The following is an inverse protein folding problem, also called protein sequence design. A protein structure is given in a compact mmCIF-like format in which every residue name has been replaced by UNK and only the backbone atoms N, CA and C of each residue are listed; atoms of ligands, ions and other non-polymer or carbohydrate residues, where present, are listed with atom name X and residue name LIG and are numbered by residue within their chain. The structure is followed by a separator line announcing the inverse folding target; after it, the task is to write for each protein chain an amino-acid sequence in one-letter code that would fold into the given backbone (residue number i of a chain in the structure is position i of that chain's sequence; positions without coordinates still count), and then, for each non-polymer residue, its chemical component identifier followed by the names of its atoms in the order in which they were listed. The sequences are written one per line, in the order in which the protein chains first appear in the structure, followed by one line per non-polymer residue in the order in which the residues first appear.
data_IF_283099202584
#
_entry.id   IF_283099202584
#
_cell.length_a   1.000
_cell.length_b   1.000
_cell.length_c   1.000
_cell.angle_alpha   90.00
_cell.angle_beta   90.00
_cell.angle_gamma   90.00
#
_symmetry.space_group_name_H-M   'P 1'
#
loop_
_entity.id
_entity.type
_entity.pdbx_description
1 polymer ?
#
# COMPACT_ATOMS: atom_id res chain seq x y z
N UNK A 1 -54.15 -17.75 -40.94
CA UNK A 1 -53.03 -16.16 -41.20
C UNK A 1 -52.39 -15.92 -40.34
N UNK A 2 -51.35 -16.18 -39.91
CA UNK A 2 -49.90 -15.31 -39.31
C UNK A 2 -49.29 -14.33 -40.12
N UNK A 3 -49.70 -13.51 -39.42
CA UNK A 3 -48.88 -12.12 -39.95
C UNK A 3 -47.43 -12.22 -38.98
N UNK A 4 -46.61 -12.52 -40.69
CA UNK A 4 -44.95 -12.17 -40.00
C UNK A 4 -44.76 -11.01 -40.48
N UNK A 5 -44.31 -10.26 -39.05
CA UNK A 5 -43.58 -9.15 -38.98
C UNK A 5 -42.16 -9.26 -38.88
N UNK A 6 -41.99 -8.21 -40.30
CA UNK A 6 -40.46 -7.90 -40.97
C UNK A 6 -39.36 -7.36 -39.94
N UNK A 7 -38.49 -8.25 -39.85
CA UNK A 7 -37.33 -7.92 -38.61
C UNK A 7 -37.02 -6.88 -39.00
N UNK A 8 -37.08 -5.36 -38.82
CA UNK A 8 -36.18 -4.38 -38.76
C UNK A 8 -35.06 -4.42 -38.49
N UNK A 9 -34.11 -4.59 -39.36
CA UNK A 9 -32.75 -4.39 -39.22
C UNK A 9 -32.12 -3.20 -38.46
N UNK A 10 -30.65 -2.98 -38.23
CA UNK A 10 -30.00 -1.90 -37.81
C UNK A 10 -29.37 -1.22 -39.09
N UNK A 11 -29.51 -0.05 -38.77
CA UNK A 11 -28.78 0.79 -40.07
C UNK A 11 -27.57 1.27 -39.74
N UNK A 12 -26.49 1.13 -40.74
CA UNK A 12 -25.41 1.61 -40.46
C UNK A 12 -25.03 2.60 -39.82
N UNK A 13 -25.66 3.47 -39.84
CA UNK A 13 -25.46 5.28 -39.58
C UNK A 13 -25.61 5.04 -38.25
N UNK A 14 -27.19 4.56 -37.63
CA UNK A 14 -27.37 4.39 -35.91
C UNK A 14 -26.04 4.05 -35.83
N UNK A 15 -25.51 2.75 -35.99
CA UNK A 15 -24.82 2.57 -35.34
C UNK A 15 -23.18 3.91 -35.35
N UNK A 16 -22.84 4.05 -36.48
CA UNK A 16 -22.05 5.60 -36.35
C UNK A 16 -21.87 6.17 -35.21
N UNK A 17 -23.42 6.50 -35.16
CA UNK A 17 -23.66 7.82 -34.29
C UNK A 17 -23.49 7.38 -32.65
N UNK A 18 -23.26 5.55 -32.75
CA UNK A 18 -23.58 5.57 -31.22
C UNK A 18 -21.95 4.80 -30.98
N UNK A 19 -21.14 4.55 -32.02
CA UNK A 19 -19.97 4.73 -31.88
C UNK A 19 -19.04 6.01 -31.36
N UNK A 20 -19.71 6.90 -32.33
CA UNK A 20 -19.42 8.50 -31.72
C UNK A 20 -19.63 8.68 -30.42
N UNK A 21 -21.04 8.62 -30.21
CA UNK A 21 -20.99 8.69 -28.40
C UNK A 21 -20.28 8.39 -27.90
N UNK A 22 -20.45 7.08 -27.60
CA UNK A 22 -19.57 5.96 -26.57
C UNK A 22 -17.97 6.61 -26.63
N UNK A 23 -17.75 6.77 -27.90
CA UNK A 23 -16.06 7.06 -27.98
C UNK A 23 -15.85 8.77 -26.98
N UNK A 24 -16.94 9.26 -27.38
CA UNK A 24 -16.30 10.65 -26.85
C UNK A 24 -16.68 10.43 -25.05
N UNK A 25 -17.76 9.79 -24.38
CA UNK A 25 -18.05 9.48 -23.32
C UNK A 25 -17.03 8.40 -22.98
N UNK A 26 -16.06 7.22 -23.20
CA UNK A 26 -14.89 6.85 -23.02
C UNK A 26 -13.84 7.52 -22.72
N UNK A 27 -13.44 8.74 -23.56
CA UNK A 27 -12.41 9.50 -23.96
C UNK A 27 -12.73 10.03 -22.44
N UNK A 28 -13.69 10.51 -21.40
CA UNK A 28 -13.40 11.44 -20.53
C UNK A 28 -13.15 10.16 -19.13
N UNK A 29 -14.27 9.14 -19.19
CA UNK A 29 -14.74 7.85 -18.36
C UNK A 29 -13.63 7.27 -17.69
N UNK A 30 -12.36 6.91 -18.91
CA UNK A 30 -11.56 6.08 -19.01
C UNK A 30 -10.52 6.64 -18.01
N UNK A 31 -9.99 7.87 -17.61
CA UNK A 31 -9.20 8.49 -16.97
C UNK A 31 -9.46 8.57 -15.76
N UNK A 32 -10.50 8.99 -15.82
CA UNK A 32 -11.51 9.54 -14.09
C UNK A 32 -11.84 8.18 -13.54
N UNK A 33 -12.08 7.37 -14.21
CA UNK A 33 -11.88 5.74 -13.43
C UNK A 33 -10.83 5.56 -12.94
N UNK A 34 -9.79 5.59 -13.51
CA UNK A 34 -7.98 4.99 -13.38
C UNK A 34 -7.71 5.32 -12.15
N UNK A 35 -8.29 7.20 -12.05
CA UNK A 35 -8.04 8.09 -10.56
C UNK A 35 -8.27 8.00 -9.48
N UNK A 36 -9.87 7.06 -9.57
CA UNK A 36 -10.76 7.09 -8.61
C UNK A 36 -10.35 5.49 -8.79
N UNK A 37 -9.64 4.38 -8.97
CA UNK A 37 -9.12 3.40 -8.17
C UNK A 37 -8.29 3.52 -8.04
N UNK A 38 -7.17 4.28 -8.40
CA UNK A 38 -5.82 4.84 -7.79
C UNK A 38 -5.86 5.11 -6.28
N UNK A 39 -6.80 6.34 -6.15
CA UNK A 39 -7.84 6.53 -4.73
C UNK A 39 -7.86 5.35 -3.83
N UNK A 40 -8.86 4.41 -4.60
CA UNK A 40 -8.81 3.26 -3.84
C UNK A 40 -7.57 2.60 -2.99
N UNK A 41 -7.43 2.45 -3.81
CA UNK A 41 -5.84 1.71 -3.20
C UNK A 41 -4.73 2.54 -2.13
N UNK A 42 -5.17 3.83 -2.51
CA UNK A 42 -3.85 4.27 -1.69
C UNK A 42 -5.09 4.66 -0.38
N UNK A 43 -6.12 4.82 -0.19
CA UNK A 43 -6.91 4.61 1.23
C UNK A 43 -7.02 3.36 1.42
N UNK A 44 -7.31 2.24 0.91
CA UNK A 44 -6.45 1.15 1.29
C UNK A 44 -5.02 0.73 1.87
N UNK A 45 -4.45 1.11 1.74
CA UNK A 45 -2.88 1.26 2.33
C UNK A 45 -2.96 1.91 3.20
N UNK A 46 -3.60 3.45 3.55
CA UNK A 46 -3.70 4.02 4.80
C UNK A 46 -4.31 3.90 5.83
N UNK A 47 -5.88 2.58 5.25
CA UNK A 47 -6.43 1.93 6.10
C UNK A 47 -5.18 1.18 7.22
N UNK A 48 -4.68 0.46 6.03
CA UNK A 48 -3.87 -0.91 6.62
C UNK A 48 -2.29 -0.09 7.46
N UNK A 49 -2.10 0.62 7.33
CA UNK A 49 -1.07 1.57 7.92
C UNK A 49 -1.44 2.19 9.71
N UNK A 50 -2.57 2.33 9.30
CA UNK A 50 -3.47 3.02 10.50
C UNK A 50 -3.92 1.89 11.60
N UNK A 51 -4.53 0.67 11.26
CA UNK A 51 -4.42 -0.75 11.48
C UNK A 51 -3.20 -1.24 12.13
N UNK A 52 -2.13 -1.02 11.63
CA UNK A 52 -0.74 -1.38 11.74
C UNK A 52 -0.14 -0.56 13.28
N UNK A 53 -0.46 0.48 13.09
CA UNK A 53 -0.30 1.87 13.99
C UNK A 53 -0.57 1.19 15.64
N UNK A 54 -2.24 1.18 15.22
CA UNK A 54 -2.75 0.87 16.74
C UNK A 54 -2.36 -0.43 16.94
N UNK A 55 -1.98 -2.03 16.42
CA UNK A 55 -1.27 -3.02 17.00
C UNK A 55 0.44 -2.60 17.54
N UNK A 56 0.77 -1.59 16.87
CA UNK A 56 2.19 -0.89 17.28
C UNK A 56 2.15 -0.42 19.00
N UNK A 57 1.16 0.40 19.00
CA UNK A 57 0.64 0.97 20.42
C UNK A 57 0.32 -0.25 21.65
N UNK A 58 -0.80 -1.30 20.70
CA UNK A 58 -0.95 -2.37 21.83
C UNK A 58 -0.42 -3.36 22.26
N UNK A 59 0.73 -3.91 20.99
CA UNK A 59 1.77 -4.06 21.76
C UNK A 59 2.80 -3.36 22.68
N UNK A 60 3.23 -2.34 22.70
CA UNK A 60 4.13 -0.89 22.80
C UNK A 60 3.40 -1.07 24.70
N UNK A 61 2.03 -1.25 24.88
CA UNK A 61 1.79 -1.37 26.30
C UNK A 61 1.55 -2.32 27.07
N UNK A 62 2.09 -3.38 26.34
CA UNK A 62 2.32 -4.76 27.22
C UNK A 62 3.69 -5.12 27.30
N UNK A 63 4.71 -4.73 26.29
CA UNK A 63 6.23 -4.91 26.18
C UNK A 63 7.02 -3.83 26.38
N UNK A 64 6.75 -2.99 27.25
CA UNK A 64 7.16 -1.80 26.79
C UNK A 64 7.98 -0.96 26.00
N UNK A 65 7.83 -1.83 24.98
CA UNK A 65 9.10 -1.79 23.46
C UNK A 65 7.96 -2.33 22.47
N UNK A 66 8.58 -1.38 21.41
CA UNK A 66 7.91 -1.66 19.70
C UNK A 66 8.83 -3.68 19.54
N UNK A 67 9.83 -3.25 19.53
CA UNK A 67 10.87 -4.35 19.60
C UNK A 67 9.98 -5.96 19.74
N UNK A 68 10.55 -6.74 18.88
CA UNK A 68 10.19 -7.51 18.42
C UNK A 68 8.12 -7.90 18.05
N UNK A 69 7.66 -7.06 17.86
CA UNK A 69 6.33 -6.63 17.17
C UNK A 69 6.42 -7.55 15.76
N UNK A 70 5.23 -8.28 15.75
CA UNK A 70 5.07 -9.52 14.66
C UNK A 70 3.66 -8.92 14.15
N UNK A 71 3.32 -8.48 12.89
CA UNK A 71 1.76 -8.61 13.15
C UNK A 71 1.39 -9.80 11.66
N UNK A 72 2.40 -11.09 11.74
CA UNK A 72 1.52 -11.87 11.35
C UNK A 72 0.71 -12.37 11.47
N UNK A 73 -0.07 -12.12 12.66
CA UNK A 73 -1.57 -12.59 13.05
C UNK A 73 -2.80 -12.15 12.01
N UNK A 74 -2.51 -10.75 11.53
CA UNK A 74 -3.29 -10.15 11.08
C UNK A 74 -3.69 -10.68 9.37
N UNK A 75 -2.50 -11.37 8.89
CA UNK A 75 -2.37 -11.73 7.77
C UNK A 75 -1.92 -13.15 7.33
N UNK A 76 -2.40 -14.21 7.97
CA UNK A 76 -2.71 -15.41 7.56
C UNK A 76 -3.29 -15.76 6.57
N UNK A 77 -3.55 -16.26 5.94
CA UNK A 77 -4.07 -16.59 4.63
C UNK A 77 -5.64 -17.75 5.29
N UNK A 78 -6.46 -17.35 5.30
CA UNK A 78 -7.77 -18.00 5.79
C UNK A 78 -7.71 -19.48 4.78
N UNK A 79 -7.85 -19.25 3.63
CA UNK A 79 -7.46 -20.94 3.35
C UNK A 79 -6.35 -21.75 3.13
N UNK A 80 -5.53 -20.91 3.61
CA UNK A 80 -4.03 -21.71 3.67
C UNK A 80 -3.02 -21.47 5.08
N UNK A 81 -3.79 -21.63 6.38
CA UNK A 81 -3.07 -21.40 7.72
C UNK A 81 -1.38 -21.39 7.22
N UNK A 82 -0.22 -22.11 6.95
CA UNK A 82 0.79 -22.02 6.47
C UNK A 82 1.42 -21.10 6.07
N UNK A 83 0.52 -20.51 5.28
CA UNK A 83 0.35 -19.04 4.33
C UNK A 83 0.52 -17.60 4.76
N UNK A 84 1.51 -16.67 5.44
CA UNK A 84 1.27 -15.55 5.96
C UNK A 84 1.67 -14.05 4.54
N UNK A 85 0.47 -13.09 4.25
CA UNK A 85 0.92 -12.27 3.58
C UNK A 85 1.90 -10.76 4.33
N UNK A 86 2.57 -11.12 5.34
CA UNK A 86 3.57 -10.67 5.81
C UNK A 86 4.42 -11.32 6.33
N UNK A 87 5.86 -10.50 6.05
CA UNK A 87 7.18 -11.09 5.61
C UNK A 87 7.92 -10.55 6.65
N UNK A 88 7.98 -10.87 8.05
CA UNK A 88 8.54 -10.69 9.42
C UNK A 88 10.06 -10.85 9.11
N UNK A 89 10.60 -11.39 8.34
CA UNK A 89 12.39 -11.33 7.90
C UNK A 89 12.57 -9.78 7.32
N UNK A 90 11.30 -9.36 6.49
CA UNK A 90 11.47 -7.73 5.83
C UNK A 90 11.00 -6.86 6.27
N UNK A 91 9.74 -6.90 7.03
CA UNK A 91 9.01 -6.04 7.64
C UNK A 91 7.95 -5.69 6.57
N UNK A 92 7.62 -6.71 5.46
CA UNK A 92 6.93 -6.19 4.62
C UNK A 92 5.86 -6.89 4.59
N UNK A 93 4.25 -6.12 3.66
CA UNK A 93 2.96 -6.42 3.41
C UNK A 93 3.04 -5.75 1.86
N UNK A 94 2.31 -6.92 0.82
CA UNK A 94 1.92 -6.22 -0.43
C UNK A 94 0.30 -6.35 -0.38
N UNK A 95 -0.03 -5.29 -0.75
CA UNK A 95 -1.10 -4.95 -1.34
C UNK A 95 -1.75 -4.66 -2.54
N UNK A 96 -2.91 -5.16 -2.94
CA UNK A 96 -3.99 -6.37 -2.45
C UNK A 96 -3.12 -7.65 -1.55
N UNK A 97 -3.81 -8.34 -0.44
CA UNK A 97 -3.69 -9.42 0.09
C UNK A 97 -3.25 -10.78 -0.84
N UNK A 98 -2.60 -11.51 -0.82
CA UNK A 98 -2.28 -12.28 -1.76
C UNK A 98 -1.82 -12.08 -3.42
N UNK A 99 -1.62 -10.57 -4.14
CA UNK A 99 -1.21 -10.05 -4.95
C UNK A 99 0.48 -10.28 -5.06
N UNK A 100 0.64 -10.62 -6.53
CA UNK A 100 2.19 -11.05 -6.84
C UNK A 100 2.01 -10.20 -8.38
N UNK A 101 3.64 -10.03 -8.23
CA UNK A 101 4.02 -9.50 -9.32
C UNK A 101 3.16 -8.06 -9.83
N UNK A 102 3.00 -7.76 -10.85
CA UNK A 102 2.06 -6.39 -11.34
C UNK A 102 0.70 -6.20 -10.89
N UNK A 103 0.49 -6.87 -9.79
CA UNK A 103 -0.82 -7.41 -9.27
C UNK A 103 -0.96 -6.25 -8.29
N UNK A 104 0.40 -6.44 -7.37
CA UNK A 104 0.77 -5.75 -6.06
C UNK A 104 0.94 -3.92 -6.59
N UNK A 105 -0.06 -3.47 -5.56
CA UNK A 105 -0.37 -1.80 -5.88
C UNK A 105 0.37 -1.18 -4.89
N UNK A 106 0.40 -2.09 -3.83
CA UNK A 106 1.22 -0.88 -2.59
C UNK A 106 2.26 -1.85 -1.67
N UNK A 107 3.47 -2.00 -1.45
CA UNK A 107 4.11 -2.45 -0.30
C UNK A 107 4.28 -1.61 0.52
N UNK A 108 4.06 -2.20 1.87
CA UNK A 108 3.91 -1.36 3.04
C UNK A 108 5.39 -1.96 3.22
N UNK A 109 5.71 -1.44 4.34
CA UNK A 109 7.28 -1.51 5.28
C UNK A 109 7.18 -0.87 6.51
N UNK A 110 7.45 -1.76 7.81
CA UNK A 110 7.41 -1.63 9.25
C UNK A 110 9.06 -1.75 9.42
N UNK A 111 9.03 -0.84 10.25
CA UNK A 111 10.48 -1.03 10.85
C UNK A 111 10.99 0.28 12.10
N UNK A 112 12.16 0.09 12.42
CA UNK A 112 12.47 0.64 13.59
C UNK A 112 12.96 1.66 13.15
N UNK A 113 12.86 2.59 13.44
CA UNK A 113 12.71 3.99 12.88
C UNK A 113 14.11 4.62 13.06
N UNK A 114 15.13 4.03 13.97
CA UNK A 114 16.63 4.64 13.85
C UNK A 114 17.58 3.23 12.96
N UNK A 115 17.60 2.09 13.47
CA UNK A 115 18.16 1.42 12.69
C UNK A 115 17.68 0.95 11.59
N UNK A 116 16.59 1.11 11.03
CA UNK A 116 15.34 0.64 9.74
C UNK A 116 15.26 -0.60 9.08
N UNK A 117 15.06 -1.09 10.25
CA UNK A 117 15.54 -2.82 10.38
C UNK A 117 13.78 -3.43 10.53
N UNK A 118 13.02 -4.37 10.01
CA UNK A 118 12.45 -4.87 10.66
C UNK A 118 12.19 -4.56 12.04
N UNK A 119 11.20 -4.81 13.09
CA UNK A 119 10.99 -4.34 14.28
C UNK A 119 11.61 -6.20 15.09
N UNK A 120 10.96 -6.96 14.18
CA UNK A 120 11.43 -8.85 14.54
C UNK A 120 12.26 -9.17 14.02
N UNK A 121 13.31 -8.50 13.77
CA UNK A 121 14.92 -8.67 13.30
C UNK A 121 15.60 -8.62 14.82
N UNK A 122 16.72 -9.75 14.99
CA UNK A 122 17.18 -10.36 15.68
C UNK A 122 18.82 -9.25 15.62
N UNK A 123 18.89 -8.91 17.26
CA UNK A 123 19.95 -8.19 17.13
C UNK A 123 21.52 -8.79 17.01
N UNK A 124 22.08 -8.16 15.72
CA UNK A 124 23.40 -8.81 15.09
C UNK A 124 24.45 -8.91 16.05
N UNK A 125 25.00 -10.23 16.29
CA UNK A 125 26.30 -10.55 17.29
C UNK A 125 27.66 -10.98 15.95
N UNK A 126 28.47 -10.08 16.36
CA UNK A 126 29.72 -10.50 16.09
C UNK A 126 29.79 -11.89 16.73
N UNK A 127 30.95 -12.33 15.92
CA UNK A 127 32.07 -14.37 15.84
C UNK A 127 31.93 -14.01 17.55
N UNK A 128 32.56 -12.87 17.60
CA UNK A 128 32.25 -13.32 19.59
C UNK A 128 31.26 -13.26 20.37
N UNK A 129 30.31 -13.24 20.08
CA UNK A 129 28.89 -12.59 20.64
C UNK A 129 28.50 -11.14 20.87
N UNK A 130 29.39 -10.73 20.85
CA UNK A 130 29.31 -9.21 21.00
C UNK A 130 28.50 -8.28 19.88
N UNK A 131 27.27 -7.41 20.08
CA UNK A 131 26.11 -7.19 19.22
C UNK A 131 26.66 -5.91 18.75
N UNK A 132 26.41 -5.76 17.42
CA UNK A 132 26.91 -5.34 16.23
C UNK A 132 26.21 -4.09 15.51
N UNK A 133 24.82 -4.27 16.03
CA UNK A 133 23.40 -3.49 15.53
C UNK A 133 22.23 -4.09 16.41
N UNK A 134 21.99 -3.36 17.37
CA UNK A 134 20.68 -3.28 17.99
C UNK A 134 19.36 -2.86 17.71
N UNK A 135 18.79 -3.28 17.76
CA UNK A 135 17.09 -2.71 17.20
C UNK A 135 16.72 -1.95 18.50
N UNK A 136 16.40 -0.69 18.59
CA UNK A 136 15.72 0.18 19.90
C UNK A 136 14.64 0.02 20.29
N UNK A 137 13.70 -0.38 19.07
CA UNK A 137 12.16 -0.56 19.46
C UNK A 137 11.46 0.75 20.51
N UNK A 138 12.05 1.43 19.92
CA UNK A 138 11.66 2.99 20.83
C UNK A 138 10.50 3.76 20.09
N UNK A 139 10.59 3.47 18.94
CA UNK A 139 10.26 4.52 17.62
C UNK A 139 10.13 3.54 16.35
N UNK A 140 8.63 3.62 15.80
CA UNK A 140 8.40 3.18 14.67
C UNK A 140 8.67 3.73 13.29
N UNK A 141 8.51 3.61 12.24
CA UNK A 141 7.99 4.05 11.00
C UNK A 141 7.49 3.06 10.17
N UNK A 142 6.06 3.52 9.25
CA UNK A 142 5.30 2.83 8.40
C UNK A 142 5.34 3.52 7.21
N UNK A 143 6.20 2.84 5.94
CA UNK A 143 5.99 3.55 4.55
C UNK A 143 5.49 2.61 3.96
N UNK A 144 4.95 3.28 3.02
CA UNK A 144 4.05 2.68 1.52
C UNK A 144 4.65 2.29 0.16
N UNK A 145 5.12 2.07 -0.27
CA UNK A 145 6.11 2.41 -1.19
C UNK A 145 4.45 2.02 -2.99
N UNK A 146 3.94 2.91 -3.32
CA UNK A 146 3.32 3.10 -4.65
C UNK A 146 3.77 1.96 -5.66
N UNK A 147 3.52 1.02 -6.17
CA UNK A 147 3.43 0.32 -7.74
C UNK A 147 2.98 1.23 -8.97
N UNK A 148 2.37 2.23 -8.66
CA UNK A 148 1.90 3.18 -9.78
C UNK A 148 2.35 4.10 -9.35
N UNK A 149 3.00 5.24 -10.62
CA UNK A 149 4.14 5.75 -10.76
C UNK A 149 3.34 7.54 -10.77
N UNK A 150 1.76 7.42 -10.91
CA UNK A 150 0.42 8.54 -10.93
C UNK A 150 0.41 8.56 -9.29
N UNK A 151 0.58 7.85 -8.64
CA UNK A 151 -0.34 7.89 -6.93
C UNK A 151 0.96 7.45 -6.17
N UNK A 152 0.12 8.32 -4.74
CA UNK A 152 0.82 8.87 -3.87
C UNK A 152 1.68 7.38 -3.03
N UNK A 153 3.42 7.21 -2.76
CA UNK A 153 3.65 6.45 -1.47
C UNK A 153 3.44 7.34 -0.57
N UNK A 154 3.60 6.58 0.81
CA UNK A 154 3.18 6.98 2.32
C UNK A 154 4.07 7.00 3.24
N UNK A 155 3.62 7.81 4.39
CA UNK A 155 5.09 8.21 5.23
C UNK A 155 3.74 8.10 6.61
N UNK A 156 3.92 7.25 7.56
CA UNK A 156 3.54 7.28 9.15
C UNK A 156 4.31 6.96 9.92
N UNK A 157 4.95 8.21 11.18
CA UNK A 157 5.86 7.57 12.13
C UNK A 157 4.89 7.54 13.68
N UNK A 158 5.78 7.03 14.50
CA UNK A 158 5.66 7.17 16.06
C UNK A 158 5.62 8.22 16.02
N UNK A 159 6.11 9.23 15.50
CA UNK A 159 5.98 10.50 16.11
C UNK A 159 4.77 11.53 15.91
N UNK A 160 4.40 11.33 14.45
CA UNK A 160 2.69 11.86 14.23
C UNK A 160 3.43 12.46 12.98
N UNK A 161 4.15 12.04 12.17
CA UNK A 161 4.91 12.38 11.06
C UNK A 161 3.84 11.81 10.07
N UNK A 162 2.51 12.42 9.28
CA UNK A 162 2.14 11.74 8.07
C UNK A 162 2.39 12.72 6.80
N UNK A 163 2.89 11.98 5.96
CA UNK A 163 3.16 12.51 5.09
C UNK A 163 3.21 11.72 3.70
N UNK A 164 2.91 12.11 2.23
CA UNK A 164 3.11 11.88 1.04
C UNK A 164 4.00 12.32 -0.11
N UNK A 165 4.43 11.64 -1.07
CA UNK A 165 4.92 12.43 -2.39
C UNK A 165 4.89 11.11 -3.66
N UNK A 166 4.56 11.61 -4.53
CA UNK A 166 4.57 10.61 -5.58
C UNK A 166 5.97 10.37 -6.41
N UNK A 167 7.34 10.43 -6.19
CA UNK A 167 8.35 10.07 -5.83
C UNK A 167 8.80 9.02 -4.38
N UNK A 168 9.03 8.30 -4.58
CA UNK A 168 9.44 6.99 -3.31
C UNK A 168 10.72 7.31 -3.21
N UNK A 169 11.55 8.03 -3.60
CA UNK A 169 13.07 8.58 -3.15
C UNK A 169 12.70 9.43 -2.26
N UNK A 170 12.00 9.89 -2.57
CA UNK A 170 11.59 11.53 -1.22
C UNK A 170 10.96 10.82 -0.05
N UNK A 171 10.50 9.80 0.24
CA UNK A 171 9.73 8.96 1.67
C UNK A 171 11.19 8.46 2.41
N UNK A 172 11.60 9.64 3.05
CA UNK A 172 12.78 9.30 4.06
C UNK A 172 12.02 8.92 4.85
N UNK A 173 12.74 8.30 5.93
CA UNK A 173 12.63 7.88 7.53
C UNK A 173 11.86 8.45 8.71
N UNK A 174 12.35 9.89 7.96
CA UNK A 174 11.25 11.31 9.18
C UNK A 174 10.35 12.03 8.54
N UNK A 175 10.76 11.96 7.19
CA UNK A 175 9.94 13.06 6.60
C UNK A 175 9.81 12.55 4.61
N UNK A 176 8.89 12.96 4.33
CA UNK A 176 8.78 12.73 2.37
C UNK A 176 9.36 14.09 1.80
N UNK A 177 10.44 14.69 1.67
CA UNK A 177 10.72 15.70 1.12
C UNK A 177 10.21 16.77 1.38
N UNK A 178 10.75 17.94 0.84
CA UNK A 178 10.12 19.48 0.45
C UNK A 178 9.18 19.49 -0.29
N UNK A 179 8.24 20.86 0.07
CA UNK A 179 7.29 20.97 -0.61
C UNK A 179 7.12 21.08 -2.02
N UNK A 180 8.93 21.80 -2.07
CA UNK A 180 8.91 21.80 -3.56
C UNK A 180 9.04 20.63 -4.72
N UNK A 181 9.23 19.73 -3.93
CA UNK A 181 9.40 17.97 -4.47
C UNK A 181 8.04 17.60 -4.52
N UNK A 182 7.04 18.44 -3.82
CA UNK A 182 5.69 17.49 -4.04
C UNK A 182 5.21 17.02 -2.43
N UNK A 183 5.85 17.55 -1.90
CA UNK A 183 5.60 16.47 -0.64
C UNK A 183 3.48 17.35 -0.28
N UNK A 184 3.31 16.52 0.11
CA UNK A 184 1.82 16.62 1.15
C UNK A 184 1.61 16.29 2.53
N UNK A 185 0.60 16.71 3.58
CA UNK A 185 0.75 15.69 4.19
C UNK A 185 -1.24 14.90 4.53
N UNK A 186 -1.20 14.08 4.90
CA UNK A 186 -2.65 13.57 4.77
C UNK A 186 -2.66 12.31 6.39
#
# INVERSE_FOLDING_TARGET
MQIVHPVRGFTLIELMVVVVIVAILAAIAVPSYQAYIRKAHMSAAQQEMQKLAEQLERHRAKNYTYKGFDPSFLYADAANPSQNYYVSSTGKLELPLGATGSAVKYVIEILDADEKKPLTAEDVKNGKGEVTSTIAGYRWLIRAESKDAQNYSLLLTSQGTRCKNRTYNNIGYDSCGSIANGREEW
#
